data_IF_472572059114
#
_entry.id   IF_472572059114
#
_cell.length_a   1.000
_cell.length_b   1.000
_cell.length_c   1.000
_cell.angle_alpha   90.00
_cell.angle_beta   90.00
_cell.angle_gamma   90.00
#
_symmetry.space_group_name_H-M   'P 1'
#
loop_
_entity.id
_entity.type
_entity.pdbx_description
1 polymer ?
#
# COMPACT_ATOMS: atom_id res chain seq x y z
N UNK A 1 25.19 5.70 13.79
CA UNK A 1 24.35 4.55 13.79
C UNK A 1 23.35 4.68 12.79
N UNK A 2 23.48 5.04 11.56
CA UNK A 2 22.41 5.52 10.43
C UNK A 2 22.49 4.31 9.44
N UNK A 3 23.16 3.28 9.65
CA UNK A 3 22.52 2.36 8.42
C UNK A 3 21.69 1.20 8.94
N UNK A 4 21.29 1.33 10.21
CA UNK A 4 19.86 0.08 10.36
C UNK A 4 18.71 0.61 9.85
N UNK A 5 18.51 1.71 9.49
CA UNK A 5 16.90 2.10 9.13
C UNK A 5 17.12 2.01 7.40
N UNK A 6 18.21 2.65 6.68
CA UNK A 6 18.30 2.62 5.36
C UNK A 6 18.25 0.85 4.99
N UNK A 7 18.52 0.02 6.19
CA UNK A 7 18.81 -1.79 5.67
C UNK A 7 17.66 -2.20 6.00
N UNK A 8 16.52 -1.53 7.14
CA UNK A 8 15.63 -2.29 7.08
C UNK A 8 14.02 -1.61 6.40
N UNK A 9 14.19 -0.52 5.57
CA UNK A 9 13.41 0.24 4.38
C UNK A 9 13.79 -0.65 3.20
N UNK A 10 14.74 -0.91 3.07
CA UNK A 10 15.03 -1.50 1.60
C UNK A 10 14.59 -2.88 1.80
N UNK A 11 14.35 -3.50 3.00
CA UNK A 11 14.30 -5.29 3.24
C UNK A 11 12.47 -5.33 3.13
N UNK A 12 12.11 -4.07 3.42
CA UNK A 12 10.84 -3.64 3.64
C UNK A 12 10.22 -3.90 2.26
N UNK A 13 10.44 -2.72 1.63
CA UNK A 13 9.93 -2.33 0.57
C UNK A 13 10.18 -3.69 -0.62
N UNK A 14 11.48 -4.37 -0.53
CA UNK A 14 12.01 -5.21 -1.32
C UNK A 14 10.48 -6.89 -0.74
N UNK A 15 10.18 -6.60 -0.16
CA UNK A 15 9.14 -7.56 0.78
C UNK A 15 7.81 -7.32 0.16
N UNK A 16 7.09 -5.92 0.08
CA UNK A 16 5.93 -5.12 -0.12
C UNK A 16 5.92 -5.81 -1.42
N UNK A 17 7.17 -5.19 -2.42
CA UNK A 17 7.00 -5.59 -3.58
C UNK A 17 6.33 -7.22 -3.87
N UNK A 18 6.82 -7.79 -3.53
CA UNK A 18 6.58 -9.44 -3.31
C UNK A 18 5.34 -10.09 -2.63
N UNK A 19 4.96 -9.11 -1.75
CA UNK A 19 3.77 -9.64 -1.39
C UNK A 19 2.58 -8.83 -1.23
N UNK A 20 2.81 -7.51 -1.70
CA UNK A 20 1.41 -6.34 -1.71
C UNK A 20 0.20 -6.86 -2.14
N UNK A 21 -1.03 -7.28 -1.63
CA UNK A 21 -2.21 -7.57 -2.06
C UNK A 21 -2.76 -6.48 -3.16
N UNK A 22 -3.25 -7.15 -4.30
CA UNK A 22 -4.05 -6.19 -5.26
C UNK A 22 -5.34 -5.74 -4.89
N UNK A 23 -5.75 -4.58 -4.28
CA UNK A 23 -6.72 -4.23 -3.60
C UNK A 23 -7.43 -3.02 -4.60
N UNK A 24 -8.35 -2.68 -4.90
CA UNK A 24 -9.19 -1.77 -6.00
C UNK A 24 -9.25 -0.19 -5.35
N UNK A 25 -8.98 -0.16 -4.53
CA UNK A 25 -8.26 1.24 -4.13
C UNK A 25 -6.70 1.82 -4.49
N UNK A 26 -6.03 0.64 -4.65
CA UNK A 26 -4.57 0.90 -5.39
C UNK A 26 -4.17 0.62 -6.73
N UNK A 27 -2.99 0.85 -6.83
CA UNK A 27 -2.20 1.59 -8.42
C UNK A 27 -2.11 -0.06 -8.61
N UNK A 28 -3.00 -0.64 -9.72
CA UNK A 28 -2.62 -1.59 -10.58
C UNK A 28 -1.38 -2.52 -10.33
N UNK A 29 -0.72 -3.47 -10.27
CA UNK A 29 0.62 -3.92 -10.40
C UNK A 29 1.05 -3.45 -11.75
N UNK A 30 2.55 -3.48 -12.30
CA UNK A 30 3.14 -2.84 -13.73
C UNK A 30 2.50 -1.78 -14.06
N UNK A 31 1.70 -0.73 -13.35
CA UNK A 31 1.32 0.47 -14.29
C UNK A 31 1.99 1.26 -13.24
N UNK A 32 2.63 2.37 -14.49
CA UNK A 32 2.78 3.86 -14.25
C UNK A 32 2.04 4.79 -12.96
N UNK A 33 1.00 4.22 -12.90
CA UNK A 33 -0.63 5.42 -12.27
C UNK A 33 0.09 5.83 -11.04
N UNK A 34 -0.72 7.10 -10.55
CA UNK A 34 -0.72 7.89 -9.06
C UNK A 34 -2.40 6.98 -8.68
N UNK A 35 -2.25 6.60 -7.43
CA UNK A 35 -3.52 6.22 -6.87
C UNK A 35 -4.09 7.66 -6.89
N UNK A 36 -5.66 7.21 -7.45
CA UNK A 36 -6.66 8.32 -6.84
C UNK A 36 -7.07 8.73 -6.02
N UNK A 37 -6.36 9.92 -5.79
CA UNK A 37 -7.05 10.67 -4.48
C UNK A 37 -7.90 10.88 -3.81
N UNK A 38 -9.19 10.57 -4.83
CA UNK A 38 -10.23 10.67 -4.10
C UNK A 38 -10.72 8.74 -3.53
N UNK A 39 -10.22 7.76 -4.98
CA UNK A 39 -10.27 6.42 -3.90
C UNK A 39 -9.67 5.84 -2.86
N UNK A 40 -8.06 7.10 -2.81
CA UNK A 40 -7.75 6.65 -1.51
C UNK A 40 -8.01 7.49 -0.34
N UNK A 41 -9.00 8.56 -0.67
CA UNK A 41 -9.91 9.15 0.87
C UNK A 41 -11.04 8.22 1.17
N UNK A 42 -11.74 7.81 0.12
CA UNK A 42 -12.88 6.84 0.68
C UNK A 42 -12.58 5.80 1.00
N UNK A 43 -11.40 4.74 0.94
CA UNK A 43 -10.89 3.58 1.25
C UNK A 43 -10.31 3.81 2.93
N UNK A 44 -9.66 5.17 2.75
CA UNK A 44 -9.30 5.12 4.22
C UNK A 44 -10.29 5.25 5.30
N UNK A 45 -11.61 6.21 4.97
CA UNK A 45 -12.91 6.60 5.84
C UNK A 45 -13.15 4.82 6.04
N UNK A 46 -13.76 4.24 4.68
CA UNK A 46 -14.28 2.67 5.06
C UNK A 46 -13.24 2.14 6.22
N UNK A 47 -12.15 1.42 5.68
CA UNK A 47 -11.40 1.17 6.56
C UNK A 47 -11.08 1.40 7.80
N UNK A 48 -11.17 2.75 8.57
CA UNK A 48 -11.25 3.07 9.69
C UNK A 48 -12.18 2.35 10.65
N UNK A 49 -13.70 1.70 9.88
CA UNK A 49 -14.68 1.58 10.46
C UNK A 49 -15.10 -0.47 10.56
N UNK A 50 -14.41 -0.53 9.20
CA UNK A 50 -14.59 -2.42 8.84
C UNK A 50 -13.25 -2.98 8.16
N UNK A 51 -13.27 -3.96 8.01
CA UNK A 51 -12.47 -4.86 7.45
C UNK A 51 -12.34 -5.04 6.05
N UNK A 52 -10.96 -4.89 5.22
CA UNK A 52 -10.54 -5.21 3.73
C UNK A 52 -11.14 -6.33 3.37
N UNK A 53 -12.05 -7.15 4.17
CA UNK A 53 -12.77 -8.38 3.27
C UNK A 53 -13.88 -8.14 3.37
N UNK A 54 -14.46 -6.89 4.18
CA UNK A 54 -15.93 -6.54 4.08
C UNK A 54 -16.38 -5.46 3.47
N UNK A 55 -14.93 -4.79 2.19
CA UNK A 55 -15.42 -3.56 1.48
C UNK A 55 -14.75 -3.52 0.00
#
# INVERSE_FOLDING_TARGET
MIGGISNFRRRLLKWYEANRRDLPWRVPRGTAGRPDPYHVLVSEAMLQQTQVATV
#
